data_IF_355533144089
#
_entry.id   IF_355533144089
#
_cell.length_a   1.000
_cell.length_b   1.000
_cell.length_c   1.000
_cell.angle_alpha   90.00
_cell.angle_beta   90.00
_cell.angle_gamma   90.00
#
_symmetry.space_group_name_H-M   'P 1'
#
loop_
_entity.id
_entity.type
_entity.pdbx_description
1 polymer ?
#
# COMPACT_ATOMS: atom_id res chain seq x y z
N UNK A 1 5.88 -3.71 -50.04
CA UNK A 1 4.62 -3.99 -48.85
C UNK A 1 3.77 -2.82 -48.53
N UNK A 2 2.70 -2.89 -48.84
CA UNK A 2 1.60 -2.43 -48.89
C UNK A 2 0.93 -2.38 -47.07
N UNK A 3 1.66 -1.16 -46.69
CA UNK A 3 1.07 -0.33 -45.03
C UNK A 3 -0.37 -0.11 -45.45
N UNK A 4 -0.94 -0.32 -44.73
CA UNK A 4 -2.47 -0.43 -44.74
C UNK A 4 -2.76 1.13 -44.05
N UNK A 5 -3.16 1.70 -45.56
CA UNK A 5 -3.94 2.85 -44.99
C UNK A 5 -5.06 2.91 -43.82
N UNK A 6 -4.40 3.69 -42.77
CA UNK A 6 -5.04 3.33 -41.56
C UNK A 6 -4.46 2.67 -39.84
N UNK A 7 -3.33 2.77 -40.35
CA UNK A 7 -2.63 2.77 -39.14
C UNK A 7 -1.97 3.23 -38.87
N UNK A 8 -1.48 4.46 -39.47
CA UNK A 8 -0.63 6.34 -39.40
C UNK A 8 -1.88 6.50 -38.34
N UNK A 9 -1.64 7.33 -37.18
CA UNK A 9 -2.45 8.35 -36.54
C UNK A 9 -2.21 9.67 -36.40
N UNK A 10 -0.74 9.85 -36.77
CA UNK A 10 -0.13 10.95 -37.11
C UNK A 10 1.40 10.76 -36.48
N UNK A 11 2.51 11.79 -36.18
CA UNK A 11 3.40 11.76 -35.61
C UNK A 11 3.48 11.80 -33.84
N UNK A 12 4.33 10.34 -33.76
CA UNK A 12 4.09 10.94 -32.01
C UNK A 12 5.91 11.14 -31.77
N UNK A 13 5.27 11.64 -30.54
CA UNK A 13 6.87 12.30 -29.95
C UNK A 13 7.30 11.93 -28.71
N UNK A 14 8.75 11.46 -28.44
CA UNK A 14 9.28 10.87 -27.26
C UNK A 14 9.86 12.37 -26.41
N UNK A 15 10.24 11.98 -25.47
CA UNK A 15 11.00 13.29 -24.31
C UNK A 15 12.53 13.25 -25.24
N UNK A 16 12.76 13.14 -25.74
CA UNK A 16 14.07 13.07 -26.82
C UNK A 16 14.07 13.48 -27.60
N UNK A 17 12.32 13.99 -28.41
CA UNK A 17 12.52 14.59 -29.34
C UNK A 17 11.80 16.20 -29.11
N UNK A 18 11.62 16.18 -27.68
CA UNK A 18 11.62 17.79 -27.39
C UNK A 18 12.10 18.65 -26.32
N UNK A 19 11.78 19.78 -26.62
CA UNK A 19 12.68 20.40 -25.47
C UNK A 19 11.77 21.44 -24.94
N UNK A 20 11.47 21.84 -23.67
CA UNK A 20 10.99 22.46 -22.70
C UNK A 20 11.47 24.16 -22.95
N UNK A 21 10.87 25.07 -23.31
CA UNK A 21 11.51 26.07 -23.88
C UNK A 21 11.40 27.23 -22.16
N UNK A 22 12.65 27.45 -21.66
CA UNK A 22 12.73 28.26 -20.57
C UNK A 22 11.69 29.55 -20.60
N UNK A 23 10.64 29.56 -19.34
CA UNK A 23 10.17 30.93 -19.60
C UNK A 23 10.49 31.50 -18.03
N UNK A 24 10.22 32.86 -17.57
CA UNK A 24 10.24 33.74 -16.64
C UNK A 24 9.25 33.16 -15.73
N UNK A 25 10.06 33.01 -14.29
CA UNK A 25 9.87 32.40 -12.98
C UNK A 25 10.01 33.12 -12.04
N UNK A 26 8.63 33.42 -10.65
CA UNK A 26 9.25 33.80 -9.87
C UNK A 26 8.97 32.78 -9.08
N UNK A 27 8.71 31.67 -8.88
CA UNK A 27 8.72 30.54 -7.71
C UNK A 27 10.32 29.63 -7.58
N UNK A 28 10.44 29.95 -6.89
CA UNK A 28 12.13 28.97 -5.48
C UNK A 28 11.13 27.80 -6.21
N UNK A 29 12.62 26.60 -6.36
CA UNK A 29 12.68 25.53 -6.84
C UNK A 29 11.88 24.58 -5.39
N UNK A 30 11.98 24.78 -3.84
CA UNK A 30 11.84 24.66 -2.79
C UNK A 30 10.09 24.79 -2.42
N UNK A 31 9.42 26.15 -3.43
CA UNK A 31 7.96 26.57 -3.35
C UNK A 31 7.40 25.96 -4.41
N UNK A 32 7.57 24.75 -5.62
CA UNK A 32 7.46 24.49 -6.35
C UNK A 32 6.34 23.62 -5.95
N UNK A 33 4.73 23.57 -6.30
CA UNK A 33 3.95 22.29 -6.26
C UNK A 33 3.78 21.49 -7.47
N UNK A 34 4.77 19.91 -7.21
CA UNK A 34 4.60 19.43 -8.50
C UNK A 34 3.26 18.46 -8.37
N UNK A 35 2.18 18.48 -7.38
CA UNK A 35 0.82 17.55 -7.43
C UNK A 35 0.26 17.98 -8.71
N UNK A 36 0.03 16.45 -9.30
CA UNK A 36 -0.74 16.39 -10.42
C UNK A 36 -1.88 15.19 -10.59
N UNK A 37 -3.05 15.67 -11.05
CA UNK A 37 -4.20 13.98 -11.24
C UNK A 37 -3.50 13.18 -12.01
N UNK A 38 -3.52 11.77 -11.36
CA UNK A 38 -3.41 10.70 -12.05
C UNK A 38 -4.90 10.32 -13.38
N UNK A 39 -5.69 10.99 -12.39
CA UNK A 39 -7.34 10.31 -12.94
C UNK A 39 -8.10 11.81 -12.23
N UNK A 40 -9.25 11.75 -13.23
CA UNK A 40 -10.38 13.30 -12.47
C UNK A 40 -10.97 12.92 -11.17
N UNK A 41 -10.20 11.77 -10.38
CA UNK A 41 -10.64 11.29 -8.92
C UNK A 41 -9.11 10.80 -8.37
N UNK A 42 -8.31 10.84 -8.56
CA UNK A 42 -6.93 10.03 -8.01
C UNK A 42 -5.60 11.32 -8.15
N UNK A 43 -5.91 12.37 -6.94
CA UNK A 43 -4.71 13.55 -7.17
C UNK A 43 -3.33 12.71 -7.15
N UNK A 44 -2.04 12.87 -7.25
CA UNK A 44 -0.84 12.37 -6.82
C UNK A 44 -0.17 13.88 -6.30
N UNK A 45 0.51 13.89 -5.10
CA UNK A 45 1.58 14.92 -4.53
C UNK A 45 2.64 14.76 -5.12
N UNK A 46 3.06 13.70 -5.62
CA UNK A 46 4.60 13.75 -6.70
C UNK A 46 4.04 13.34 -7.63
N UNK A 47 4.06 13.03 -9.14
CA UNK A 47 3.54 12.96 -10.53
C UNK A 47 4.64 11.79 -10.67
N UNK A 48 4.89 10.76 -9.84
CA UNK A 48 5.34 9.15 -10.09
C UNK A 48 4.85 7.92 -9.58
N UNK A 49 4.84 7.62 -10.65
CA UNK A 49 4.20 6.33 -10.80
C UNK A 49 5.34 5.22 -11.19
N UNK A 50 5.46 3.92 -10.07
CA UNK A 50 6.01 2.77 -10.37
C UNK A 50 5.39 1.88 -11.58
N UNK A 51 6.20 0.85 -12.81
CA UNK A 51 5.32 0.26 -13.57
C UNK A 51 4.84 -0.85 -13.22
N UNK A 52 3.83 -1.07 -13.87
CA UNK A 52 3.00 -2.83 -13.64
C UNK A 52 3.64 -3.97 -13.86
N UNK A 53 5.48 -4.12 -13.76
CA UNK A 53 6.25 -4.84 -14.17
C UNK A 53 6.30 -6.28 -12.92
N UNK A 54 6.32 -7.19 -12.76
CA UNK A 54 6.87 -8.29 -12.37
C UNK A 54 8.05 -8.24 -11.79
N UNK A 55 8.49 -8.75 -10.54
CA UNK A 55 10.01 -8.13 -9.87
C UNK A 55 9.78 -6.53 -9.39
N UNK A 56 9.29 -5.71 -10.61
CA UNK A 56 9.36 -4.27 -9.88
C UNK A 56 8.56 -3.92 -8.84
N UNK A 57 7.37 -4.25 -9.34
CA UNK A 57 6.19 -3.01 -8.17
C UNK A 57 5.39 -4.26 -7.87
N UNK A 58 5.30 -4.68 -6.26
CA UNK A 58 5.00 -5.58 -5.39
C UNK A 58 4.58 -4.50 -4.20
N UNK A 59 3.90 -5.55 -2.87
CA UNK A 59 3.56 -4.26 -2.21
C UNK A 59 4.89 -3.26 -1.35
N UNK A 60 6.18 -3.76 -1.24
CA UNK A 60 7.06 -2.83 -0.71
C UNK A 60 7.66 -1.48 -1.54
N UNK A 61 7.94 -1.62 -2.78
CA UNK A 61 7.62 -0.82 -4.06
C UNK A 61 6.44 0.29 -3.50
N UNK A 62 5.42 -0.24 -3.97
CA UNK A 62 4.23 0.18 -3.90
C UNK A 62 3.82 1.23 -2.48
N UNK A 63 4.61 0.76 -1.35
CA UNK A 63 4.40 1.19 -0.14
C UNK A 63 5.77 2.82 -0.34
N UNK A 64 6.83 2.02 -0.72
CA UNK A 64 7.77 3.28 -0.77
C UNK A 64 7.43 4.29 -1.31
N UNK A 65 6.69 4.35 -3.03
CA UNK A 65 6.16 5.61 -3.44
C UNK A 65 5.35 6.15 -2.79
N UNK A 66 4.07 5.45 -2.25
CA UNK A 66 3.38 6.08 -1.77
C UNK A 66 3.53 7.13 -0.43
N UNK A 67 4.69 6.76 -0.02
CA UNK A 67 5.04 7.13 1.07
C UNK A 67 6.07 8.81 0.69
N UNK A 68 6.36 8.95 -0.28
CA UNK A 68 6.69 9.49 -1.28
C UNK A 68 5.83 10.57 -1.58
N UNK A 69 4.69 10.09 -1.57
CA UNK A 69 2.85 11.10 -2.02
C UNK A 69 3.00 10.69 -3.83
N UNK A 70 3.88 9.33 -4.31
CA UNK A 70 3.40 8.64 -5.23
C UNK A 70 2.60 7.56 -5.59
N UNK A 71 2.44 6.87 -6.54
CA UNK A 71 1.83 6.01 -6.27
C UNK A 71 2.44 4.64 -7.24
N UNK A 72 2.02 3.41 -6.78
CA UNK A 72 2.66 2.03 -6.91
C UNK A 72 1.36 0.81 -7.39
N UNK A 73 1.72 0.78 -9.17
CA UNK A 73 1.12 0.03 -9.74
C UNK A 73 0.97 -1.46 -9.80
N UNK A 74 0.69 -2.12 -8.96
CA UNK A 74 1.12 -3.36 -8.76
C UNK A 74 0.69 -4.72 -10.22
N UNK A 75 1.49 -5.16 -10.77
CA UNK A 75 1.61 -6.34 -11.35
C UNK A 75 0.54 -7.24 -11.60
N UNK A 76 -0.13 -7.92 -12.68
CA UNK A 76 -1.16 -9.02 -12.75
C UNK A 76 -0.43 -10.32 -13.06
N UNK A 77 1.23 -10.65 -12.87
CA UNK A 77 1.65 -11.85 -12.87
C UNK A 77 1.69 -12.23 -11.45
N UNK A 78 0.46 -12.77 -10.87
CA UNK A 78 0.21 -13.41 -9.59
C UNK A 78 -1.42 -13.97 -9.56
N UNK A 79 -1.73 -15.10 -8.72
CA UNK A 79 -2.84 -14.92 -8.23
C UNK A 79 -3.74 -14.29 -7.79
N UNK A 80 -5.29 -14.22 -8.16
CA UNK A 80 -6.34 -12.77 -7.38
C UNK A 80 -6.03 -12.89 -5.77
N UNK A 81 -5.61 -13.88 -5.35
CA UNK A 81 -5.37 -14.14 -3.56
C UNK A 81 -4.01 -13.37 -3.45
N UNK A 82 -3.23 -13.41 -4.21
CA UNK A 82 -1.82 -12.96 -3.78
C UNK A 82 -1.99 -11.59 -4.36
N UNK A 83 -2.53 -11.24 -5.53
CA UNK A 83 -2.36 -9.83 -6.15
C UNK A 83 -3.71 -8.97 -4.73
N UNK A 84 -4.99 -9.46 -3.98
CA UNK A 84 -5.50 -8.91 -3.06
C UNK A 84 -4.76 -8.99 -1.75
N UNK A 85 -3.83 -9.91 -1.02
CA UNK A 85 -3.04 -9.80 -0.09
C UNK A 85 -1.82 -8.33 -0.61
N UNK A 86 -1.13 -8.68 -1.98
CA UNK A 86 -0.29 -7.53 -2.07
C UNK A 86 -1.20 -5.64 -1.68
N UNK A 87 -2.23 -5.77 -2.10
CA UNK A 87 -3.36 -4.31 -1.86
C UNK A 87 -3.45 -4.28 -0.70
N UNK A 88 -3.92 -5.57 0.43
CA UNK A 88 -3.66 -5.19 1.80
C UNK A 88 -2.89 -4.95 2.47
N UNK A 89 -1.79 -5.69 2.14
CA UNK A 89 -0.66 -5.09 2.84
C UNK A 89 -0.42 -3.53 2.29
N UNK A 90 -0.41 -2.66 1.21
CA UNK A 90 -0.49 -1.67 1.08
C UNK A 90 -1.27 -0.89 1.92
N UNK A 91 -2.04 -1.30 1.91
CA UNK A 91 -3.37 -0.44 2.25
C UNK A 91 -2.99 -0.38 3.98
N UNK A 92 -2.40 -1.13 4.43
CA UNK A 92 -2.44 -1.52 6.33
C UNK A 92 -1.37 -0.37 6.41
N UNK A 93 0.02 -0.03 5.10
CA UNK A 93 0.81 0.33 5.48
C UNK A 93 0.40 2.13 5.79
N UNK A 94 -0.73 2.59 4.65
CA UNK A 94 -1.14 3.81 4.39
C UNK A 94 -1.76 4.32 5.58
N UNK A 95 -2.65 3.48 6.56
CA UNK A 95 -3.57 3.95 7.36
C UNK A 95 -2.99 3.50 8.88
N UNK A 96 -2.37 5.26 9.80
CA UNK A 96 -2.37 5.10 10.61
C UNK A 96 -3.72 4.15 11.58
N UNK A 97 -4.21 4.11 10.94
CA UNK A 97 -5.97 3.30 11.57
C UNK A 97 -5.91 2.17 10.56
N UNK A 98 -5.70 0.88 11.32
CA UNK A 98 -5.81 0.03 10.95
C UNK A 98 -7.61 -0.62 11.05
N UNK A 99 -8.31 -0.59 9.37
CA UNK A 99 -9.50 -0.59 9.22
C UNK A 99 -9.59 -1.70 9.28
N UNK A 100 -9.63 -3.27 9.69
CA UNK A 100 -9.55 -4.62 9.68
C UNK A 100 -8.60 -5.13 10.46
N UNK A 101 -8.63 -4.65 11.42
CA UNK A 101 -7.36 -5.29 12.56
C UNK A 101 -7.59 -6.91 12.63
N UNK A 102 -6.25 -7.83 12.93
CA UNK A 102 -6.16 -9.40 13.71
C UNK A 102 -6.59 -9.02 14.82
N UNK A 103 -8.35 -9.91 15.34
CA UNK A 103 -9.07 -9.36 16.47
C UNK A 103 -8.33 -10.82 17.15
N UNK A 104 -9.06 -10.87 18.13
CA UNK A 104 -8.89 -11.86 18.83
C UNK A 104 -10.31 -12.14 19.87
N UNK A 105 -10.70 -13.37 20.28
CA UNK A 105 -12.07 -13.92 20.98
C UNK A 105 -11.31 -13.60 22.20
N UNK A 106 -12.48 -13.06 23.38
CA UNK A 106 -12.21 -13.30 24.78
C UNK A 106 -12.12 -14.31 25.56
N UNK A 107 -12.58 -15.10 24.93
CA UNK A 107 -12.27 -16.60 25.24
C UNK A 107 -10.95 -17.57 24.37
N UNK A 108 -10.29 -16.85 24.13
CA UNK A 108 -9.38 -17.58 23.20
C UNK A 108 -8.01 -17.72 24.01
N UNK A 109 -7.39 -18.71 23.63
CA UNK A 109 -6.18 -19.27 24.55
C UNK A 109 -4.96 -18.31 24.20
N UNK A 110 -4.24 -18.07 25.28
CA UNK A 110 -2.65 -17.31 25.57
C UNK A 110 -1.76 -17.75 24.15
N UNK A 111 -1.81 -18.90 23.93
CA UNK A 111 -0.61 -19.65 22.89
C UNK A 111 -1.64 -19.25 21.56
N UNK A 112 -3.00 -18.53 21.25
CA UNK A 112 -3.38 -18.69 19.94
C UNK A 112 -2.87 -16.78 19.37
N UNK A 113 -2.95 -15.81 20.66
CA UNK A 113 -2.40 -14.70 20.68
C UNK A 113 -1.07 -14.41 20.46
N UNK A 114 -0.24 -15.24 21.01
CA UNK A 114 1.31 -15.53 21.07
C UNK A 114 1.47 -15.97 18.98
N UNK A 115 0.60 -16.94 18.52
CA UNK A 115 0.94 -17.61 17.21
C UNK A 115 0.54 -16.69 16.47
N UNK A 116 -0.51 -15.84 16.28
CA UNK A 116 -1.12 -14.09 15.69
C UNK A 116 -0.35 -13.38 15.63
N UNK A 117 0.32 -12.97 17.26
CA UNK A 117 1.21 -11.84 16.66
C UNK A 117 2.50 -12.13 16.26
N UNK A 118 2.98 -13.26 16.33
CA UNK A 118 4.01 -14.44 15.77
C UNK A 118 3.86 -13.94 14.16
N UNK A 119 2.64 -13.74 13.70
CA UNK A 119 2.24 -14.74 12.13
C UNK A 119 2.07 -13.38 11.55
N UNK A 120 1.56 -12.23 12.36
CA UNK A 120 1.15 -10.96 11.55
C UNK A 120 2.65 -9.66 12.19
N UNK A 121 3.33 -10.31 12.89
CA UNK A 121 4.28 -9.35 12.96
C UNK A 121 3.84 -8.03 14.17
N UNK A 122 2.61 -7.95 14.85
CA UNK A 122 1.94 -7.29 15.47
C UNK A 122 2.33 -7.81 17.09
N UNK A 123 2.55 -6.32 17.87
CA UNK A 123 2.56 -6.11 19.09
C UNK A 123 1.72 -5.95 20.12
N UNK A 124 0.59 -6.42 20.21
CA UNK A 124 -1.21 -6.00 20.17
C UNK A 124 -2.04 -6.55 19.41
N UNK A 125 -2.91 -6.92 19.86
CA UNK A 125 -4.49 -7.43 19.24
C UNK A 125 -5.64 -6.92 20.17
N UNK A 126 -6.18 -6.25 19.35
CA UNK A 126 -7.89 -6.14 19.99
C UNK A 126 -8.67 -7.32 20.16
N UNK A 127 -9.18 -7.24 21.58
CA UNK A 127 -10.20 -8.43 21.68
C UNK A 127 -11.61 -7.87 21.95
N UNK A 128 -11.89 -9.21 21.01
CA UNK A 128 -13.68 -8.70 21.14
C UNK A 128 -14.23 -9.58 21.57
N UNK A 129 -15.67 -9.16 22.02
CA UNK A 129 -16.72 -10.27 22.27
C UNK A 129 -17.36 -10.97 21.07
N UNK A 130 -18.38 -11.82 21.34
CA UNK A 130 -18.90 -12.68 20.03
C UNK A 130 -19.89 -11.56 20.05
N UNK A 131 -20.22 -10.80 19.84
CA UNK A 131 -20.78 -9.50 19.20
C UNK A 131 -20.22 -8.63 18.19
N UNK A 132 -18.51 -9.17 17.92
CA UNK A 132 -17.50 -7.97 17.69
C UNK A 132 -17.12 -6.58 18.50
N UNK A 133 -17.90 -6.89 20.01
CA UNK A 133 -17.29 -5.46 20.30
C UNK A 133 -16.11 -5.44 20.91
N UNK A 134 -15.47 -4.43 20.73
CA UNK A 134 -14.47 -4.11 21.27
C UNK A 134 -14.43 -4.59 23.18
N UNK A 135 -13.47 -5.36 23.84
CA UNK A 135 -13.75 -5.77 25.32
C UNK A 135 -12.18 -4.76 25.76
N UNK A 136 -11.30 -5.36 24.56
CA UNK A 136 -9.68 -5.05 25.65
C UNK A 136 -8.99 -5.00 24.16
N UNK A 137 -7.78 -5.21 25.05
CA UNK A 137 -6.36 -5.45 23.77
C UNK A 137 -5.23 -5.98 25.24
N UNK A 138 -5.22 -7.20 24.17
CA UNK A 138 -3.74 -7.89 24.46
C UNK A 138 -2.77 -7.75 23.91
N UNK A 139 -1.73 -7.03 24.62
CA UNK A 139 0.21 -6.96 23.79
C UNK A 139 1.09 -8.01 24.74
N UNK A 140 1.75 -7.98 23.94
CA UNK A 140 3.13 -8.77 24.14
C UNK A 140 4.01 -8.51 25.53
N UNK A 141 3.07 -7.19 26.32
CA UNK A 141 3.73 -6.63 27.22
C UNK A 141 2.96 -7.71 28.94
N UNK A 142 1.39 -8.14 28.19
CA UNK A 142 0.54 -8.66 29.51
C UNK A 142 1.10 -9.86 29.23
N UNK A 143 1.73 -10.61 27.70
CA UNK A 143 1.95 -12.06 27.85
C UNK A 143 2.97 -12.25 27.74
N UNK A 144 4.08 -11.69 28.50
CA UNK A 144 5.82 -12.08 28.63
C UNK A 144 5.92 -12.77 29.63
N UNK A 145 4.64 -12.65 30.98
CA UNK A 145 5.19 -13.53 32.22
C UNK A 145 3.98 -14.80 32.24
N UNK A 146 3.41 -14.57 31.71
CA UNK A 146 2.49 -15.88 31.42
C UNK A 146 3.12 -17.31 31.18
N UNK A 147 3.35 -18.46 31.93
CA UNK A 147 3.55 -19.65 32.21
C UNK A 147 2.82 -20.95 31.20
N UNK A 148 1.27 -20.11 31.74
CA UNK A 148 0.37 -21.37 31.27
C UNK A 148 -0.02 -20.61 29.56
N UNK A 149 0.39 -21.45 28.76
CA UNK A 149 0.09 -20.80 27.50
C UNK A 149 -1.50 -21.61 27.05
N UNK A 150 -1.96 -22.41 28.10
CA UNK A 150 -3.59 -22.83 28.13
C UNK A 150 -4.80 -22.03 28.52
N UNK A 151 -4.31 -20.65 29.35
CA UNK A 151 -5.53 -19.95 30.14
C UNK A 151 -5.68 -19.11 28.90
N UNK A 152 -7.11 -18.84 28.66
CA UNK A 152 -7.93 -18.10 28.21
C UNK A 152 -7.91 -16.20 28.89
#
# INVERSE_FOLDING_TARGET
MKVAQGRFLGDALTYDDILIVPAYSEVLPNETNVGSYLTSKIRLNIPVLSAAMDTVTESEMAIAIAQEGGIGMLHKNMTIEQQAAQVKKVKRSESGMISDPVTLHADALVREALELMKEYKIGGIPVIDKNHILVGICTNRDLRFVKDLNLP
#
